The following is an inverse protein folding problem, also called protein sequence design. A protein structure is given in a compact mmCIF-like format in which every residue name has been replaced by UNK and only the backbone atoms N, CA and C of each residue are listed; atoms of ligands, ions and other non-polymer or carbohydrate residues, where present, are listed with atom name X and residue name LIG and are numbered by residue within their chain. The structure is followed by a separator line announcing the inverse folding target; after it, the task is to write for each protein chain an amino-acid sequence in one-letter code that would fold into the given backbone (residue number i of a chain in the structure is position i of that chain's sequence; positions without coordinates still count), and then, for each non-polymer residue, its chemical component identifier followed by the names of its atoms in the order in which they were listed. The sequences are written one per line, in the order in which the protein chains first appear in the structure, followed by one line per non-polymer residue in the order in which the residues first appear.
data_IF_167638056229
#
_entry.id   IF_167638056229
#
_cell.length_a   1.000
_cell.length_b   1.000
_cell.length_c   1.000
_cell.angle_alpha   90.00
_cell.angle_beta   90.00
_cell.angle_gamma   90.00
#
_symmetry.space_group_name_H-M   'P 1'
#
loop_
_entity.id
_entity.type
_entity.pdbx_description
1 polymer ?
#
# COMPACT_ATOMS: atom_id res chain seq x y z
N UNK A 1 8.81 -27.03 -2.64
CA UNK A 1 9.06 -25.76 -3.20
C UNK A 1 7.86 -25.78 -4.37
N UNK A 2 7.28 -24.80 -4.46
CA UNK A 2 6.50 -24.91 -5.72
C UNK A 2 7.37 -24.00 -6.49
N UNK A 3 7.76 -24.58 -7.83
CA UNK A 3 8.21 -23.31 -8.98
C UNK A 3 7.14 -22.74 -9.64
N UNK A 4 7.49 -21.57 -8.99
CA UNK A 4 6.40 -20.55 -9.92
C UNK A 4 7.21 -20.65 -11.49
N UNK A 5 6.14 -21.13 -12.30
CA UNK A 5 6.50 -20.98 -13.82
C UNK A 5 7.05 -19.83 -13.96
N UNK A 6 7.77 -19.18 -15.25
CA UNK A 6 8.19 -18.04 -15.25
C UNK A 6 6.76 -17.07 -16.19
N UNK A 7 6.49 -16.41 -15.62
CA UNK A 7 5.59 -15.86 -16.23
C UNK A 7 6.20 -14.23 -17.22
N UNK A 8 5.58 -14.34 -18.24
CA UNK A 8 5.92 -13.43 -19.17
C UNK A 8 5.60 -11.78 -18.97
N UNK A 9 6.22 -10.83 -18.67
CA UNK A 9 5.52 -9.35 -18.77
C UNK A 9 4.41 -8.90 -19.53
N UNK A 10 4.71 -9.61 -20.85
CA UNK A 10 3.32 -9.03 -21.76
C UNK A 10 2.06 -9.73 -21.58
N UNK A 11 2.19 -10.83 -21.12
CA UNK A 11 1.27 -11.60 -20.74
C UNK A 11 0.73 -11.55 -19.39
N UNK A 12 1.42 -10.94 -18.37
CA UNK A 12 0.58 -10.51 -17.07
C UNK A 12 -0.11 -9.09 -17.11
N UNK A 13 0.23 -8.57 -18.32
CA UNK A 13 0.33 -6.84 -18.25
C UNK A 13 -1.15 -7.14 -19.15
N UNK A 14 -1.75 -7.68 -20.15
CA UNK A 14 -2.62 -7.89 -20.89
C UNK A 14 -3.94 -8.50 -20.10
N UNK A 15 -3.27 -9.85 -19.36
CA UNK A 15 -4.39 -10.37 -18.06
C UNK A 15 -4.57 -9.12 -17.13
N UNK A 16 -4.12 -8.75 -16.09
CA UNK A 16 -4.29 -7.60 -15.23
C UNK A 16 -5.01 -6.16 -15.69
N UNK A 17 -4.88 -6.24 -17.74
CA UNK A 17 -5.74 -4.81 -18.10
C UNK A 17 -7.10 -5.52 -18.01
N UNK A 18 -7.32 -7.11 -18.98
CA UNK A 18 -8.68 -7.68 -18.83
C UNK A 18 -9.73 -7.59 -17.27
N UNK A 19 -8.81 -7.98 -16.48
CA UNK A 19 -9.01 -8.10 -14.89
C UNK A 19 -9.40 -6.89 -14.91
N UNK A 20 -8.98 -5.69 -14.74
CA UNK A 20 -9.16 -4.38 -14.18
C UNK A 20 -10.40 -3.43 -15.09
N UNK A 21 -10.38 -4.27 -16.49
CA UNK A 21 -11.78 -3.91 -17.54
C UNK A 21 -13.50 -4.39 -16.89
N UNK A 22 -12.88 -5.48 -16.19
CA UNK A 22 -13.70 -6.69 -15.70
C UNK A 22 -14.13 -5.95 -14.55
N UNK A 23 -13.79 -5.58 -13.66
CA UNK A 23 -13.60 -4.77 -12.36
C UNK A 23 -14.41 -3.55 -12.82
N UNK A 24 -14.78 -2.76 -13.96
CA UNK A 24 -15.06 -1.26 -14.03
C UNK A 24 -14.20 -0.24 -14.03
N UNK A 25 -12.96 -0.81 -14.20
CA UNK A 25 -11.89 0.56 -14.67
C UNK A 25 -12.15 1.24 -15.76
N UNK A 26 -12.03 2.55 -15.78
CA UNK A 26 -12.20 3.42 -16.97
C UNK A 26 -11.18 3.05 -18.08
N UNK A 27 -11.39 3.47 -18.97
CA UNK A 27 -10.34 3.09 -20.19
C UNK A 27 -9.30 4.08 -20.06
N UNK A 28 -9.61 4.81 -19.80
CA UNK A 28 -8.24 6.33 -19.54
C UNK A 28 -7.31 6.17 -18.72
N UNK A 29 -8.03 5.52 -17.50
CA UNK A 29 -7.15 4.96 -16.16
C UNK A 29 -6.45 4.13 -16.42
N UNK A 30 -6.81 2.84 -17.24
CA UNK A 30 -5.86 1.89 -17.66
C UNK A 30 -5.01 2.18 -18.76
N UNK A 31 -5.05 3.50 -19.45
CA UNK A 31 -4.02 4.14 -20.54
C UNK A 31 -3.22 4.44 -20.07
N UNK A 32 -3.50 4.88 -18.40
CA UNK A 32 -2.15 5.39 -17.70
C UNK A 32 -0.96 4.02 -17.04
N UNK A 33 -2.12 3.02 -16.33
CA UNK A 33 -1.54 1.94 -16.16
C UNK A 33 -0.58 1.40 -17.32
N UNK A 34 -1.03 1.42 -18.50
CA UNK A 34 -0.63 0.77 -19.69
C UNK A 34 0.68 1.22 -19.66
N UNK A 35 0.91 2.57 -20.43
CA UNK A 35 2.04 3.42 -20.31
C UNK A 35 2.63 3.41 -19.65
N UNK A 36 2.93 3.09 -18.55
CA UNK A 36 3.77 2.88 -17.16
C UNK A 36 4.48 0.95 -17.49
N UNK A 37 3.85 0.38 -17.79
CA UNK A 37 3.85 -1.12 -18.13
C UNK A 37 4.90 -1.03 -19.30
N UNK A 38 4.14 -0.31 -20.75
CA UNK A 38 5.40 -0.01 -21.49
C UNK A 38 6.73 0.47 -21.54
N UNK A 39 7.00 1.25 -20.84
CA UNK A 39 7.95 1.70 -19.89
C UNK A 39 8.91 0.28 -19.43
N UNK A 40 8.26 -0.15 -18.33
CA UNK A 40 8.80 -0.89 -17.48
C UNK A 40 8.99 -2.32 -18.19
N UNK A 41 8.85 -2.68 -19.36
CA UNK A 41 8.74 -3.61 -20.50
C UNK A 41 10.05 -3.33 -21.70
N UNK A 42 10.03 -2.21 -21.32
CA UNK A 42 11.26 -1.18 -22.49
C UNK A 42 12.52 -1.59 -21.59
N UNK A 43 12.38 -1.21 -20.25
CA UNK A 43 13.10 -0.66 -19.41
C UNK A 43 13.98 -2.71 -19.02
N UNK A 44 12.98 -3.82 -19.01
CA UNK A 44 13.11 -4.83 -18.33
C UNK A 44 14.39 -5.85 -19.61
N UNK A 45 15.48 -6.19 -19.37
CA UNK A 45 16.15 -6.86 -20.48
C UNK A 45 15.85 -8.30 -20.49
N UNK A 46 14.84 -9.07 -19.54
CA UNK A 46 13.79 -10.17 -19.85
C UNK A 46 12.55 -9.56 -20.14
N UNK A 47 11.36 -10.92 -20.71
CA UNK A 47 10.54 -10.81 -20.76
C UNK A 47 9.39 -11.48 -19.69
N UNK A 48 10.61 -12.15 -19.01
CA UNK A 48 10.07 -12.82 -17.46
C UNK A 48 9.85 -11.57 -16.46
N UNK A 49 8.80 -11.95 -15.99
CA UNK A 49 8.53 -10.48 -14.42
C UNK A 49 9.60 -11.16 -13.29
N UNK A 50 10.15 -9.96 -12.84
CA UNK A 50 10.75 -10.08 -11.80
C UNK A 50 10.03 -8.60 -11.00
N UNK A 51 10.36 -9.18 -9.77
CA UNK A 51 9.60 -8.26 -8.44
C UNK A 51 11.14 -7.22 -8.41
N UNK A 52 12.51 -8.12 -8.53
CA UNK A 52 13.48 -7.15 -8.15
C UNK A 52 13.95 -5.94 -9.32
N UNK A 53 13.48 -6.69 -10.63
CA UNK A 53 13.47 -5.76 -11.35
C UNK A 53 12.70 -4.35 -11.93
N UNK A 54 11.21 -4.82 -11.36
CA UNK A 54 10.17 -3.75 -11.23
C UNK A 54 11.03 -2.57 -10.14
N UNK A 55 11.22 -3.00 -8.77
CA UNK A 55 11.77 -2.35 -7.48
C UNK A 55 13.01 -1.41 -8.61
N UNK A 56 13.91 -1.92 -9.17
CA UNK A 56 14.98 -0.84 -9.78
C UNK A 56 14.05 0.42 -11.14
N UNK A 57 13.45 -0.73 -11.63
CA UNK A 57 12.45 0.28 -12.51
C UNK A 57 12.24 1.47 -11.94
N UNK A 58 11.34 1.30 -10.61
CA UNK A 58 10.78 2.21 -9.65
C UNK A 58 11.79 3.16 -9.14
N UNK A 59 13.35 2.60 -9.15
CA UNK A 59 13.59 3.32 -8.43
C UNK A 59 14.42 4.38 -9.25
N UNK A 60 14.88 4.33 -10.07
CA UNK A 60 15.69 4.32 -11.18
C UNK A 60 14.75 5.37 -12.36
N UNK A 61 13.10 5.19 -12.44
CA UNK A 61 12.30 6.07 -13.33
C UNK A 61 11.55 7.21 -12.33
N UNK A 62 11.49 6.56 -11.51
CA UNK A 62 10.17 7.88 -10.41
C UNK A 62 10.91 7.71 -9.73
N UNK A 63 11.90 7.93 -8.82
CA UNK A 63 12.73 7.85 -7.59
C UNK A 63 12.05 7.24 -6.09
N UNK A 64 11.25 6.03 -6.68
CA UNK A 64 10.77 5.17 -5.80
C UNK A 64 11.68 4.07 -5.09
N UNK A 65 12.24 4.42 -3.79
CA UNK A 65 12.60 3.47 -2.93
C UNK A 65 11.39 2.22 -2.04
N UNK A 66 10.86 1.76 -2.65
CA UNK A 66 9.78 0.63 -2.19
C UNK A 66 10.75 0.14 -0.85
N UNK A 67 11.87 0.27 -0.37
CA UNK A 67 12.67 -0.19 1.00
C UNK A 67 12.53 0.15 1.84
N UNK A 68 12.17 2.21 1.55
CA UNK A 68 12.62 3.22 2.52
C UNK A 68 10.70 3.29 3.21
N UNK A 69 11.05 3.36 4.15
CA UNK A 69 9.74 3.65 5.16
C UNK A 69 9.49 5.34 5.30
N UNK A 70 10.22 5.73 4.75
CA UNK A 70 10.47 7.33 5.02
C UNK A 70 10.13 8.32 3.91
N UNK A 71 10.41 7.73 3.10
CA UNK A 71 10.37 8.45 1.41
C UNK A 71 8.86 8.93 1.44
N UNK A 72 8.70 10.29 1.04
CA UNK A 72 7.58 11.03 1.35
C UNK A 72 7.68 11.04 -1.10
N UNK A 73 6.25 10.18 -0.87
CA UNK A 73 6.19 10.12 -2.65
C UNK A 73 5.35 11.36 -3.00
N UNK A 74 5.62 11.68 -3.81
CA UNK A 74 4.38 12.75 -4.67
C UNK A 74 3.58 12.42 -5.57
N UNK A 75 2.71 12.27 -6.37
CA UNK A 75 2.00 12.03 -7.17
C UNK A 75 2.35 11.13 -8.25
N UNK A 76 3.17 11.54 -8.90
CA UNK A 76 3.64 10.55 -9.75
C UNK A 76 4.69 9.24 -9.37
N UNK A 77 5.32 9.57 -8.29
CA UNK A 77 5.60 8.51 -7.73
C UNK A 77 4.80 7.27 -7.28
N UNK A 78 3.69 7.87 -6.61
CA UNK A 78 2.49 7.33 -6.23
C UNK A 78 1.79 6.28 -7.26
N UNK A 79 1.11 6.79 -8.35
CA UNK A 79 0.80 6.63 -9.44
C UNK A 79 1.78 5.23 -10.25
N UNK A 80 2.90 5.63 -10.13
CA UNK A 80 4.02 4.59 -10.58
C UNK A 80 4.10 2.88 -9.94
N UNK A 81 4.20 3.77 -8.60
CA UNK A 81 3.85 2.43 -7.27
C UNK A 81 2.85 1.95 -7.75
N UNK A 82 1.29 2.22 -7.82
CA UNK A 82 0.25 1.87 -8.24
C UNK A 82 0.36 0.83 -9.10
N UNK A 83 0.76 1.17 -10.30
CA UNK A 83 0.61 0.93 -11.48
C UNK A 83 1.38 -0.66 -11.43
N UNK A 84 2.56 -0.75 -11.09
CA UNK A 84 3.66 -1.79 -10.85
C UNK A 84 2.94 -2.95 -9.96
N UNK A 85 2.71 -2.48 -8.50
CA UNK A 85 1.79 -2.98 -7.37
C UNK A 85 0.06 -3.62 -8.34
N UNK A 86 -0.35 -3.81 -9.09
CA UNK A 86 -1.18 -3.91 -9.82
C UNK A 86 -0.88 -5.02 -10.52
N UNK A 87 0.52 -5.43 -11.20
CA UNK A 87 0.90 -6.17 -11.70
C UNK A 87 1.82 -7.39 -10.75
N UNK A 88 2.18 -6.60 -9.94
CA UNK A 88 2.62 -8.23 -8.52
C UNK A 88 1.22 -8.35 -8.02
N UNK A 89 0.64 -7.85 -7.53
CA UNK A 89 -0.99 -8.34 -7.14
C UNK A 89 -1.45 -9.39 -7.78
N UNK A 90 -1.90 -9.04 -8.97
CA UNK A 90 -2.78 -10.01 -10.02
C UNK A 90 -1.61 -11.65 -10.40
N UNK A 91 -0.66 -11.15 -10.02
CA UNK A 91 0.54 -12.35 -10.77
C UNK A 91 0.66 -13.58 -8.85
N UNK A 92 0.37 -12.63 -7.83
CA UNK A 92 0.64 -13.33 -6.74
C UNK A 92 -1.02 -13.89 -6.21
N UNK A 93 -2.61 -13.44 -6.37
CA UNK A 93 -3.13 -13.25 -6.18
C UNK A 93 -4.25 -13.53 -6.86
N UNK A 94 -4.51 -13.57 -8.61
CA UNK A 94 -5.41 -13.28 -9.24
C UNK A 94 -6.40 -12.38 -9.60
N UNK A 95 -5.86 -11.34 -8.94
CA UNK A 95 -6.87 -10.25 -8.47
C UNK A 95 -5.91 -9.26 -7.86
N UNK A 96 -6.42 -7.24 -8.31
CA UNK A 96 -5.89 -6.03 -8.06
C UNK A 96 -7.15 -5.59 -7.30
N UNK A 97 -6.21 -5.43 -6.00
CA UNK A 97 -7.43 -4.86 -5.15
C UNK A 97 -7.51 -3.43 -5.10
N UNK A 98 -9.17 -3.38 -4.97
CA UNK A 98 -9.54 -1.69 -5.42
C UNK A 98 -9.12 -0.49 -4.92
N UNK A 99 -8.58 -0.92 -3.22
CA UNK A 99 -8.07 0.08 -2.48
C UNK A 99 -6.82 -1.09 -2.17
N UNK A 100 -5.31 -0.61 -2.28
CA UNK A 100 -4.48 -1.11 -1.48
C UNK A 100 -4.77 -0.90 0.48
N UNK A 101 -5.66 -1.56 1.49
CA UNK A 101 -6.14 -0.86 2.28
C UNK A 101 -4.32 -0.72 2.78
N UNK A 102 -4.30 0.47 3.08
CA UNK A 102 -3.21 1.38 3.82
C UNK A 102 -2.78 0.41 5.40
N UNK A 103 -4.24 -0.71 5.06
CA UNK A 103 -3.96 -1.18 6.67
C UNK A 103 -3.65 -2.47 7.21
N UNK A 104 -3.30 -3.03 6.18
CA UNK A 104 -2.81 -4.41 6.50
C UNK A 104 -1.51 -4.28 7.13
N UNK A 105 -0.74 -3.53 7.27
CA UNK A 105 0.45 -3.26 7.96
C UNK A 105 0.49 -2.01 9.04
N UNK A 106 -0.80 -1.97 9.20
CA UNK A 106 -1.24 -1.42 10.63
C UNK A 106 -2.35 -1.59 11.39
N UNK A 107 -2.60 -2.63 11.51
CA UNK A 107 -3.49 -3.46 12.53
C UNK A 107 -3.09 -2.75 13.39
N UNK A 108 -3.95 -2.50 14.30
CA UNK A 108 -4.09 -1.84 16.15
C UNK A 108 -3.39 -3.33 16.52
N UNK A 109 -2.49 -3.52 17.19
CA UNK A 109 -2.08 -4.69 17.90
C UNK A 109 -2.83 -5.20 18.97
N UNK A 110 -3.79 -6.41 19.03
CA UNK A 110 -4.86 -6.66 19.79
C UNK A 110 -5.20 -6.36 21.34
N UNK A 111 -3.94 -5.67 21.67
CA UNK A 111 -3.95 -5.47 23.33
C UNK A 111 -4.65 -4.04 23.17
N UNK A 112 -4.83 -3.18 22.02
CA UNK A 112 -5.33 -2.12 22.62
C UNK A 112 -6.40 -1.84 21.42
N UNK A 113 -7.05 -3.17 21.42
CA UNK A 113 -7.92 -2.98 20.17
C UNK A 113 -9.31 -2.48 20.96
N UNK A 114 -9.51 -2.94 22.04
CA UNK A 114 -10.41 -2.47 23.32
C UNK A 114 -10.60 -1.17 23.27
N UNK A 115 -9.60 -0.23 23.54
CA UNK A 115 -8.80 1.09 23.80
C UNK A 115 -9.14 1.90 22.44
N UNK A 116 -8.72 1.03 21.41
CA UNK A 116 -8.96 1.71 20.20
C UNK A 116 -10.26 1.78 19.04
N UNK A 117 -11.13 1.12 19.79
CA UNK A 117 -12.41 0.87 19.41
C UNK A 117 -13.75 2.06 20.28
N UNK A 118 -13.46 1.82 21.89
CA UNK A 118 -13.90 2.76 22.36
C UNK A 118 -13.76 4.30 22.29
N UNK A 119 -11.80 5.02 22.00
CA UNK A 119 -11.97 5.78 21.67
C UNK A 119 -12.62 6.43 20.05
N UNK A 120 -12.94 5.47 19.35
CA UNK A 120 -13.24 5.86 18.14
C UNK A 120 -15.00 5.84 17.74
N UNK A 121 -15.54 5.60 19.17
CA UNK A 121 -17.07 5.32 19.29
C UNK A 121 -17.13 6.41 20.12
N UNK A 122 -16.42 6.91 20.77
CA UNK A 122 -16.66 8.11 21.92
C UNK A 122 -16.42 9.56 20.65
N UNK A 123 -15.26 9.38 19.61
CA UNK A 123 -15.05 10.53 18.56
C UNK A 123 -16.33 10.56 17.45
N UNK A 124 -16.95 9.32 17.09
CA UNK A 124 -18.23 9.45 16.43
C UNK A 124 -19.14 10.21 17.22
N UNK A 125 -19.45 10.11 18.58
CA UNK A 125 -20.46 11.01 19.30
C UNK A 125 -20.25 12.41 19.19
N UNK A 126 -19.41 12.74 19.15
CA UNK A 126 -18.67 13.98 19.13
C UNK A 126 -19.50 15.09 17.44
N UNK A 127 -19.72 14.31 17.04
CA UNK A 127 -20.18 15.26 15.50
C UNK A 127 -18.98 16.30 14.88
N UNK A 128 -17.62 15.11 14.83
CA UNK A 128 -16.55 15.48 13.87
C UNK A 128 -16.78 15.15 12.25
N UNK A 129 -16.43 16.20 11.86
CA UNK A 129 -16.57 15.64 10.14
C UNK A 129 -15.67 14.34 9.43
N UNK A 130 -16.29 13.94 8.62
CA UNK A 130 -15.57 12.59 8.34
C UNK A 130 -13.97 12.53 7.73
N UNK A 131 -13.47 13.88 7.11
CA UNK A 131 -12.79 14.07 6.93
C UNK A 131 -11.27 13.94 8.42
N UNK A 132 -12.03 14.43 9.08
CA UNK A 132 -11.56 14.44 10.53
C UNK A 132 -11.62 13.36 11.43
N UNK A 133 -12.60 12.50 11.61
CA UNK A 133 -12.42 11.17 12.03
C UNK A 133 -11.34 10.10 11.29
N UNK A 134 -11.58 10.50 9.82
CA UNK A 134 -10.41 9.63 9.10
C UNK A 134 -8.72 10.04 9.30
N UNK A 135 -8.43 11.02 9.66
CA UNK A 135 -7.29 11.67 10.23
C UNK A 135 -7.29 10.49 11.60
N UNK A 136 -7.82 11.18 12.32
CA UNK A 136 -7.70 10.29 13.60
C UNK A 136 -7.55 9.17 13.92
N UNK A 137 -8.75 8.43 12.95
CA UNK A 137 -8.13 6.95 13.14
C UNK A 137 -6.97 6.47 12.76
N UNK A 138 -6.52 7.38 11.83
CA UNK A 138 -5.57 6.66 10.71
C UNK A 138 -3.84 7.12 12.08
N UNK A 139 -4.27 8.98 13.00
CA UNK A 139 -2.54 9.01 13.57
C UNK A 139 -2.87 8.03 14.87
N UNK A 140 -4.14 7.62 15.31
CA UNK A 140 -3.99 7.11 16.31
C UNK A 140 -3.60 5.84 16.29
N UNK A 141 -3.45 5.12 15.44
CA UNK A 141 -3.36 3.74 14.73
C UNK A 141 -1.79 3.62 14.57
N UNK A 142 -1.38 5.28 13.97
CA UNK A 142 0.55 5.33 14.24
C UNK A 142 0.95 5.40 15.69
N UNK A 143 0.30 5.76 16.30
CA UNK A 143 -0.01 6.42 17.89
C UNK A 143 0.87 5.00 18.43
N UNK A 144 -0.43 4.14 18.20
CA UNK A 144 -0.30 2.74 19.03
C UNK A 144 0.66 1.89 18.54
N UNK A 145 1.13 2.07 17.26
CA UNK A 145 1.82 1.05 16.69
C UNK A 145 3.06 1.53 17.13
N UNK A 146 3.48 2.63 17.59
CA UNK A 146 5.03 3.30 17.92
C UNK A 146 5.05 3.25 19.27
N UNK A 147 3.88 3.16 20.24
CA UNK A 147 3.77 2.97 21.91
C UNK A 147 4.12 1.25 21.53
N UNK A 148 3.84 0.31 21.08
CA UNK A 148 3.63 -1.16 20.56
C UNK A 148 5.28 -1.17 20.72
N UNK A 149 5.79 -0.71 19.62
CA UNK A 149 7.38 -0.68 18.96
C UNK A 149 8.13 -0.50 20.50
N UNK A 150 7.79 0.16 21.93
CA UNK A 150 8.33 1.00 22.69
C UNK A 150 8.41 -0.27 23.67
N UNK A 151 7.56 -0.94 23.47
CA UNK A 151 7.46 -2.00 24.69
C UNK A 151 6.49 -2.10 25.68
N UNK A 152 5.68 -0.61 25.22
CA UNK A 152 4.63 -0.15 26.16
C UNK A 152 3.00 -1.42 25.60
N UNK A 153 2.85 -2.07 27.20
CA UNK A 153 2.03 -2.57 27.05
C UNK A 153 0.51 -2.32 27.63
N UNK A 154 0.60 -1.08 28.53
CA UNK A 154 -0.86 -0.54 29.22
C UNK A 154 -0.76 0.45 28.83
N UNK A 155 -1.79 1.34 28.49
CA UNK A 155 -2.68 2.44 27.99
C UNK A 155 -2.35 3.09 29.34
N UNK A 156 -2.21 3.38 30.45
CA UNK A 156 -1.96 3.66 31.50
C UNK A 156 -0.51 3.86 31.68
N UNK A 157 0.39 3.41 31.44
CA UNK A 157 1.85 3.48 30.74
C UNK A 157 2.47 4.69 30.04
N UNK A 158 1.35 5.23 29.07
CA UNK A 158 1.49 6.07 28.13
C UNK A 158 1.41 7.36 29.08
N UNK A 159 2.31 8.03 29.36
CA UNK A 159 2.76 9.46 29.76
C UNK A 159 3.40 10.51 29.08
N UNK A 160 3.81 11.95 29.31
CA UNK A 160 4.50 13.14 28.81
C UNK A 160 5.78 12.41 28.12
N UNK A 161 6.32 11.70 28.54
CA UNK A 161 7.65 11.07 28.16
C UNK A 161 7.65 10.04 27.30
N UNK A 162 6.22 9.46 26.87
CA UNK A 162 5.99 8.32 26.09
C UNK A 162 5.43 9.81 24.98
N UNK A 163 4.90 10.31 24.57
CA UNK A 163 4.42 11.33 23.45
C UNK A 163 5.80 11.85 23.49
N UNK A 164 7.37 12.29 23.79
CA UNK A 164 8.43 12.79 23.24
C UNK A 164 9.30 11.79 22.61
N UNK A 165 8.93 10.61 22.31
CA UNK A 165 9.71 9.70 21.41
C UNK A 165 8.87 9.45 20.19
#
# INVERSE_FOLDING_TARGET
MFETKPVRITELAKETEQYLLQKGCKKSTLGVYKATWHKFMAFSSSDVYSRTAAEVFLKLYFGVDVHSAIQKLDSRMRHALRHMNALEDYLNTGAVPRKRMRGHYLTVPGLYETFFGDYLRFCAQQYYSDSWFSTTRSALRLFLLAVNRHGIRNTTEINQGTIGL
#
